data_IF_662528315755
#
_entry.id   IF_662528315755
#
_cell.length_a   1.000
_cell.length_b   1.000
_cell.length_c   1.000
_cell.angle_alpha   90.00
_cell.angle_beta   90.00
_cell.angle_gamma   90.00
#
_symmetry.space_group_name_H-M   'P 1'
#
loop_
_entity.id
_entity.type
_entity.pdbx_description
1 polymer ?
#
# COMPACT_ATOMS: atom_id res chain seq x y z
N UNK A 1 -5.21 25.83 -52.53
CA UNK A 1 -4.36 24.46 -51.63
C UNK A 1 -4.17 25.02 -50.36
N UNK A 2 -5.30 24.90 -49.26
CA UNK A 2 -5.25 25.22 -48.12
C UNK A 2 -6.33 24.39 -47.00
N UNK A 3 -7.09 23.88 -47.74
CA UNK A 3 -8.26 22.70 -46.78
C UNK A 3 -7.57 21.08 -46.44
N UNK A 4 -6.54 21.23 -46.51
CA UNK A 4 -5.77 19.89 -46.16
C UNK A 4 -5.22 19.91 -44.54
N UNK A 5 -4.36 21.00 -44.58
CA UNK A 5 -3.80 21.50 -43.05
C UNK A 5 -4.79 21.87 -42.05
N UNK A 6 -6.07 22.79 -42.11
CA UNK A 6 -6.84 22.32 -40.87
C UNK A 6 -7.55 21.02 -40.99
N UNK A 7 -7.91 20.18 -41.49
CA UNK A 7 -8.77 19.20 -41.58
C UNK A 7 -7.39 17.90 -40.72
N UNK A 8 -6.19 18.49 -40.60
CA UNK A 8 -4.99 17.28 -39.86
C UNK A 8 -5.06 17.79 -38.44
N UNK A 9 -5.46 19.44 -38.31
CA UNK A 9 -5.28 19.91 -37.04
C UNK A 9 -6.42 19.47 -36.39
N UNK A 10 -7.84 19.69 -36.71
CA UNK A 10 -8.61 19.17 -36.58
C UNK A 10 -8.99 18.03 -36.01
N UNK A 11 -8.57 16.85 -36.63
CA UNK A 11 -8.54 15.61 -36.57
C UNK A 11 -7.65 15.05 -35.12
N UNK A 12 -6.62 15.74 -35.05
CA UNK A 12 -5.65 15.70 -33.97
C UNK A 12 -5.98 16.14 -32.59
N UNK A 13 -6.49 17.74 -32.83
CA UNK A 13 -7.38 17.98 -31.31
C UNK A 13 -8.74 16.83 -31.21
N UNK A 14 -8.94 16.75 -32.00
CA UNK A 14 -10.38 15.59 -31.53
C UNK A 14 -9.92 14.21 -30.99
N UNK A 15 -8.79 13.88 -31.63
CA UNK A 15 -8.16 12.57 -31.04
C UNK A 15 -7.15 13.08 -29.46
N UNK A 16 -6.71 14.14 -29.38
CA UNK A 16 -6.34 14.43 -28.17
C UNK A 16 -7.42 15.00 -26.78
N UNK A 17 -8.34 15.59 -27.45
CA UNK A 17 -9.73 15.53 -26.67
C UNK A 17 -10.30 14.57 -26.32
N UNK A 18 -10.18 13.47 -27.08
CA UNK A 18 -11.07 12.06 -26.82
C UNK A 18 -10.58 11.28 -25.92
N UNK A 19 -8.73 11.16 -26.08
CA UNK A 19 -8.03 10.76 -24.83
C UNK A 19 -7.92 11.34 -23.73
N UNK A 20 -7.77 12.75 -23.46
CA UNK A 20 -8.47 13.28 -22.05
C UNK A 20 -9.78 13.23 -21.86
N UNK A 21 -10.25 12.78 -22.45
CA UNK A 21 -11.67 12.60 -21.86
C UNK A 21 -11.99 10.98 -21.48
N UNK A 22 -11.09 10.30 -22.93
CA UNK A 22 -11.35 8.93 -22.19
C UNK A 22 -10.35 8.39 -20.58
N UNK A 23 -9.52 9.15 -21.02
CA UNK A 23 -9.12 8.80 -19.16
C UNK A 23 -9.81 9.60 -18.20
N UNK A 24 -10.27 10.09 -17.77
CA UNK A 24 -11.44 10.62 -16.99
C UNK A 24 -12.82 9.92 -17.22
N UNK A 25 -13.17 9.06 -17.81
CA UNK A 25 -14.65 8.93 -18.41
C UNK A 25 -13.88 7.09 -18.00
N UNK A 26 -13.18 6.50 -18.24
CA UNK A 26 -12.53 4.97 -17.52
C UNK A 26 -12.21 5.40 -15.96
N UNK A 27 -11.92 5.83 -15.39
CA UNK A 27 -11.56 6.31 -13.89
C UNK A 27 -12.88 6.49 -13.17
N UNK A 28 -13.43 7.31 -14.28
CA UNK A 28 -14.97 7.40 -13.16
C UNK A 28 -15.88 6.01 -13.39
N UNK A 29 -16.23 5.36 -14.48
CA UNK A 29 -16.83 3.73 -14.73
C UNK A 29 -15.75 2.95 -13.50
N UNK A 30 -14.43 2.68 -13.43
CA UNK A 30 -13.93 2.16 -12.74
C UNK A 30 -14.51 2.46 -11.33
N UNK A 31 -14.37 3.41 -10.84
CA UNK A 31 -14.86 3.83 -9.62
C UNK A 31 -16.33 3.58 -9.22
N UNK A 32 -17.21 3.40 -10.27
CA UNK A 32 -18.40 3.12 -10.10
C UNK A 32 -18.61 1.55 -10.41
N UNK A 33 -17.57 1.28 -10.89
CA UNK A 33 -17.76 -0.73 -10.62
C UNK A 33 -16.69 -1.44 -9.83
N UNK A 34 -16.45 -0.39 -9.01
CA UNK A 34 -15.27 -1.11 -7.56
C UNK A 34 -16.34 -1.85 -6.82
N UNK A 35 -16.20 -3.54 -6.24
CA UNK A 35 -17.07 -3.79 -5.58
C UNK A 35 -16.99 -3.32 -4.04
N UNK A 36 -18.04 -3.73 -3.72
CA UNK A 36 -18.43 -2.90 -2.41
C UNK A 36 -16.70 -3.46 -1.41
N UNK A 37 -16.67 -2.26 -0.01
CA UNK A 37 -15.43 -2.79 0.60
C UNK A 37 -15.27 -4.00 1.42
N UNK A 38 -16.48 -5.02 1.54
CA UNK A 38 -15.99 -6.48 2.05
C UNK A 38 -15.40 -6.67 1.27
N UNK A 39 -14.80 -6.91 0.18
CA UNK A 39 -14.10 -7.57 -1.18
C UNK A 39 -12.73 -7.57 -0.61
N UNK A 40 -12.56 -5.87 -0.48
CA UNK A 40 -10.93 -5.95 0.27
C UNK A 40 -11.13 -6.72 1.11
N UNK A 41 -11.78 -7.12 2.40
CA UNK A 41 -11.39 -7.42 3.69
C UNK A 41 -10.90 -9.22 2.86
N UNK A 42 -11.98 -9.92 2.37
CA UNK A 42 -11.95 -11.06 1.94
C UNK A 42 -10.48 -11.11 1.09
N UNK A 43 -10.42 -10.46 0.20
CA UNK A 43 -9.42 -10.62 -0.42
C UNK A 43 -7.96 -10.47 0.29
N UNK A 44 -7.87 -9.65 1.33
CA UNK A 44 -6.81 -9.74 2.38
C UNK A 44 -7.32 -10.96 3.00
N UNK A 45 -7.91 -11.53 3.74
CA UNK A 45 -7.98 -13.06 4.49
C UNK A 45 -7.71 -13.97 3.91
N UNK A 46 -7.98 -14.12 2.29
CA UNK A 46 -7.54 -15.01 1.51
C UNK A 46 -5.92 -14.77 1.11
N UNK A 47 -5.07 -13.66 0.95
CA UNK A 47 -3.92 -13.21 0.57
C UNK A 47 -2.81 -13.15 2.41
N UNK A 48 -3.64 -13.08 3.55
CA UNK A 48 -3.32 -13.97 4.41
C UNK A 48 -2.97 -15.03 4.87
N UNK A 49 -4.06 -16.05 4.37
CA UNK A 49 -4.20 -17.26 4.41
C UNK A 49 -2.56 -17.73 3.47
N UNK A 50 -2.43 -17.35 1.86
CA UNK A 50 -1.51 -17.59 1.36
C UNK A 50 -0.08 -17.26 1.50
N UNK A 51 0.09 -16.32 2.26
CA UNK A 51 1.07 -15.90 3.30
C UNK A 51 1.74 -16.81 4.30
N UNK A 52 0.84 -17.01 5.22
CA UNK A 52 0.90 -18.09 6.07
C UNK A 52 0.85 -19.60 5.39
N UNK A 53 0.84 -19.79 4.45
CA UNK A 53 1.37 -21.12 3.70
C UNK A 53 2.25 -21.37 3.44
N UNK A 54 3.19 -20.15 3.12
CA UNK A 54 4.45 -20.07 2.36
C UNK A 54 5.66 -19.58 3.64
N UNK A 55 5.32 -20.38 4.65
CA UNK A 55 6.34 -20.07 5.54
C UNK A 55 7.80 -19.66 5.88
N UNK A 56 8.87 -20.35 4.69
CA UNK A 56 10.05 -20.19 4.41
C UNK A 56 10.22 -18.99 3.45
N UNK A 57 9.10 -18.66 2.61
CA UNK A 57 8.70 -17.23 1.98
C UNK A 57 8.49 -15.77 2.98
N UNK A 58 7.48 -16.18 4.37
CA UNK A 58 7.51 -15.29 5.03
C UNK A 58 7.12 -15.58 6.29
N UNK A 59 8.74 -16.08 7.09
CA UNK A 59 8.67 -16.16 8.36
C UNK A 59 8.34 -15.02 9.13
N UNK A 60 6.94 -15.17 9.68
CA UNK A 60 6.36 -14.28 10.82
C UNK A 60 6.75 -14.70 11.92
N UNK A 61 7.08 -13.15 12.54
CA UNK A 61 7.93 -13.75 13.80
C UNK A 61 6.80 -13.87 14.77
N UNK A 62 7.18 -14.73 15.23
CA UNK A 62 6.28 -15.00 16.56
C UNK A 62 5.81 -13.95 17.63
N UNK A 63 4.40 -14.01 17.72
CA UNK A 63 4.13 -12.87 18.66
C UNK A 63 4.78 -13.33 20.26
N UNK A 64 5.06 -14.34 20.52
CA UNK A 64 5.05 -14.94 21.95
C UNK A 64 6.53 -14.75 21.68
N UNK A 65 6.78 -13.91 22.51
CA UNK A 65 8.34 -13.43 23.10
C UNK A 65 8.77 -12.24 22.16
N UNK A 66 8.23 -11.43 21.89
CA UNK A 66 8.23 -10.74 21.17
C UNK A 66 6.70 -9.43 21.14
N UNK A 67 6.36 -9.61 22.19
CA UNK A 67 4.84 -9.08 22.41
C UNK A 67 5.11 -7.34 22.64
N UNK A 68 6.32 -6.39 22.92
CA UNK A 68 6.53 -5.64 23.52
C UNK A 68 7.15 -4.63 22.04
N UNK A 69 7.70 -5.41 20.68
CA UNK A 69 7.79 -5.24 19.72
C UNK A 69 6.31 -4.90 18.74
N UNK A 70 5.11 -6.16 18.82
CA UNK A 70 3.87 -5.69 18.55
C UNK A 70 3.63 -4.88 18.79
N UNK A 71 3.15 -4.67 20.21
CA UNK A 71 2.58 -3.67 21.09
C UNK A 71 2.93 -2.23 20.08
N UNK A 72 4.56 -2.00 20.43
CA UNK A 72 4.95 -0.98 19.64
C UNK A 72 4.65 -0.35 18.03
N UNK A 73 5.02 -1.43 17.02
CA UNK A 73 4.36 -1.34 15.76
C UNK A 73 2.91 -1.31 15.76
N UNK A 74 2.08 -1.92 16.47
CA UNK A 74 0.69 -1.79 16.38
C UNK A 74 -0.15 -0.31 16.81
N UNK A 75 0.86 0.32 17.71
CA UNK A 75 0.89 2.09 18.32
C UNK A 75 1.34 2.46 17.68
N UNK A 76 2.19 2.44 16.40
CA UNK A 76 2.46 3.92 15.48
C UNK A 76 1.14 2.91 14.42
N UNK A 77 0.36 2.16 14.01
CA UNK A 77 -0.67 2.24 13.42
C UNK A 77 -2.33 2.46 13.93
N UNK A 78 -2.02 2.17 15.47
CA UNK A 78 -3.70 2.89 15.82
C UNK A 78 -3.13 4.23 16.30
N UNK A 79 -2.12 5.32 16.05
CA UNK A 79 -2.05 6.51 16.47
C UNK A 79 -2.33 6.93 14.72
N UNK A 80 -1.67 6.61 13.61
CA UNK A 80 -2.09 6.29 12.31
C UNK A 80 -3.42 6.59 12.22
N UNK A 81 -4.29 5.79 12.25
CA UNK A 81 -6.03 5.31 12.33
C UNK A 81 -6.27 6.35 13.08
N UNK A 82 -5.91 7.13 14.04
CA UNK A 82 -6.78 7.53 15.04
C UNK A 82 -6.70 9.20 14.25
N UNK A 83 -5.82 9.33 13.67
CA UNK A 83 -5.02 11.03 13.03
C UNK A 83 -6.11 11.39 12.26
N UNK A 84 -7.73 10.93 12.46
CA UNK A 84 -8.65 11.40 12.00
C UNK A 84 -9.02 11.90 10.51
N UNK A 85 -8.08 11.34 9.90
CA UNK A 85 -8.39 11.25 8.04
C UNK A 85 -8.04 10.01 7.42
N UNK A 86 -7.93 9.14 8.31
CA UNK A 86 -8.36 7.77 7.56
C UNK A 86 -9.23 7.05 7.53
N UNK A 87 -9.79 6.73 5.75
CA UNK A 87 -11.50 6.98 5.43
C UNK A 87 -11.74 5.69 5.95
N UNK A 88 -11.24 4.80 5.93
CA UNK A 88 -11.80 3.09 6.19
C UNK A 88 -11.00 3.06 7.41
N UNK A 89 -10.87 3.45 8.35
CA UNK A 89 -9.86 3.05 9.85
C UNK A 89 -10.74 3.15 10.68
N UNK A 90 -12.27 2.15 10.50
CA UNK A 90 -13.23 1.28 10.89
C UNK A 90 -14.00 0.19 10.33
N UNK A 91 -13.78 0.43 8.70
CA UNK A 91 -14.11 -0.64 8.24
C UNK A 91 -13.70 -2.06 7.84
N UNK A 92 -12.19 -1.41 8.29
CA UNK A 92 -10.74 -2.94 8.19
C UNK A 92 -10.54 -3.35 9.59
N UNK A 93 -10.13 -4.31 9.64
CA UNK A 93 -9.59 -5.01 10.44
C UNK A 93 -7.95 -4.67 10.93
N UNK A 94 -7.39 -4.10 10.37
CA UNK A 94 -6.05 -3.29 10.54
C UNK A 94 -4.99 -4.38 11.48
N UNK A 95 -4.98 -5.37 10.61
CA UNK A 95 -4.20 -6.48 11.80
C UNK A 95 -3.24 -5.96 11.00
N UNK A 96 -1.73 -6.42 11.59
CA UNK A 96 -0.41 -6.11 11.80
C UNK A 96 0.35 -7.54 11.89
N UNK A 97 1.39 -7.76 11.50
CA UNK A 97 1.97 -9.18 10.88
C UNK A 97 3.79 -8.46 11.19
N UNK A 98 4.25 -9.29 11.59
CA UNK A 98 6.36 -8.64 11.37
C UNK A 98 6.49 -10.02 11.10
N UNK A 99 7.74 -9.98 9.76
CA UNK A 99 8.05 -10.93 8.88
C UNK A 99 9.81 -10.51 9.44
N UNK A 100 9.70 -11.72 9.86
CA UNK A 100 11.12 -12.12 10.17
C UNK A 100 12.59 -12.68 9.12
N UNK A 101 12.60 -11.33 8.49
CA UNK A 101 13.95 -11.38 7.49
C UNK A 101 14.70 -9.78 7.70
N UNK A 102 15.59 -10.02 8.61
CA UNK A 102 16.27 -8.64 8.96
C UNK A 102 17.33 -8.43 7.77
N UNK A 103 17.29 -9.18 6.38
CA UNK A 103 17.78 -8.54 5.18
C UNK A 103 17.21 -7.94 4.66
N UNK A 104 15.50 -8.21 4.06
CA UNK A 104 14.83 -7.47 3.18
C UNK A 104 14.36 -5.74 3.66
N UNK A 105 14.88 -4.81 2.89
CA UNK A 105 13.84 -3.45 3.13
C UNK A 105 12.64 -3.45 2.72
N UNK A 106 11.29 -3.76 3.37
CA UNK A 106 10.26 -3.58 2.91
C UNK A 106 8.90 -3.87 4.06
N UNK A 107 8.27 -3.02 3.67
CA UNK A 107 6.87 -3.53 4.31
C UNK A 107 5.45 -3.23 2.85
N UNK A 108 4.36 -3.65 3.57
CA UNK A 108 3.43 -3.62 2.21
C UNK A 108 1.95 -4.04 3.09
N UNK A 109 0.99 -3.50 2.54
CA UNK A 109 -0.47 -3.78 2.60
C UNK A 109 -1.22 -4.62 1.99
N UNK A 110 -2.00 -4.99 2.25
CA UNK A 110 -2.80 -5.84 1.42
C UNK A 110 -4.10 -5.45 1.64
N UNK A 111 -5.04 -5.80 0.55
CA UNK A 111 -6.50 -4.97 0.62
C UNK A 111 -7.34 -5.26 2.35
N UNK A 112 -8.06 -4.60 2.07
CA UNK A 112 -8.50 -4.89 3.70
C UNK A 112 -8.02 -4.73 4.97
N UNK A 113 -6.45 -4.23 5.19
CA UNK A 113 -5.58 -3.37 5.92
C UNK A 113 -4.71 -4.36 6.75
N UNK A 114 -4.60 -5.68 5.72
CA UNK A 114 -3.32 -6.36 6.82
C UNK A 114 -2.23 -5.74 6.47
N UNK A 115 -1.38 -5.45 7.27
CA UNK A 115 0.12 -4.58 7.41
C UNK A 115 0.83 -5.70 7.73
N UNK A 116 2.04 -5.68 6.61
CA UNK A 116 3.49 -7.05 6.98
C UNK A 116 4.36 -5.83 6.88
N UNK A 117 5.18 -5.61 8.60
CA UNK A 117 6.30 -5.35 8.19
C UNK A 117 7.58 -6.22 8.37
N UNK A 118 8.99 -6.05 7.80
CA UNK A 118 9.72 -6.82 7.74
C UNK A 118 11.06 -6.48 8.91
N UNK A 119 11.87 -7.41 9.30
CA UNK A 119 12.45 -6.85 10.84
C UNK A 119 13.51 -5.80 10.38
N UNK A 120 14.06 -6.35 8.72
CA UNK A 120 15.52 -6.07 8.12
C UNK A 120 14.93 -4.13 7.90
N UNK A 121 13.45 -3.77 7.12
CA UNK A 121 13.17 -2.68 7.73
C UNK A 121 13.06 -1.48 8.89
N UNK A 122 12.56 -2.15 9.96
CA UNK A 122 12.26 -2.00 11.06
C UNK A 122 14.02 -1.41 11.70
N UNK A 123 15.17 -2.38 11.57
CA UNK A 123 16.28 -2.16 12.29
C UNK A 123 16.85 -1.53 11.44
N UNK A 124 16.61 -0.97 9.98
CA UNK A 124 16.98 -0.30 9.07
C UNK A 124 16.95 1.55 9.13
N UNK A 125 15.43 1.80 9.45
CA UNK A 125 15.31 2.83 9.96
C UNK A 125 15.80 3.63 11.01
N UNK A 126 15.98 4.77 11.70
CA UNK A 126 16.66 5.35 12.82
C UNK A 126 15.69 6.04 13.45
N UNK A 127 14.65 6.07 13.11
CA UNK A 127 13.33 6.84 14.08
C UNK A 127 12.46 6.21 13.76
N UNK A 128 10.93 6.51 14.81
CA UNK A 128 9.72 5.74 14.91
C UNK A 128 9.20 7.05 13.56
N UNK A 129 9.32 8.28 13.73
CA UNK A 129 8.43 8.94 12.63
C UNK A 129 8.75 8.19 11.39
N UNK A 130 9.99 7.64 10.60
CA UNK A 130 10.23 6.95 9.13
C UNK A 130 9.66 6.09 9.21
N UNK A 131 9.08 5.12 10.12
CA UNK A 131 8.69 4.00 10.14
C UNK A 131 7.02 4.42 10.25
N UNK A 132 6.78 5.42 11.21
CA UNK A 132 5.55 5.84 10.97
C UNK A 132 5.19 6.29 9.48
N UNK A 133 5.82 7.04 8.36
CA UNK A 133 5.65 7.57 7.03
C UNK A 133 5.70 6.55 6.71
N UNK A 134 6.59 5.21 6.31
CA UNK A 134 6.39 4.11 5.74
C UNK A 134 4.94 3.38 5.98
N UNK A 135 4.97 3.40 7.47
CA UNK A 135 2.98 2.77 7.23
C UNK A 135 2.09 3.23 7.36
N UNK A 136 2.27 4.68 7.21
CA UNK A 136 1.04 5.38 6.60
C UNK A 136 0.94 5.60 4.71
N UNK A 137 2.30 5.07 4.55
CA UNK A 137 2.42 5.01 2.61
C UNK A 137 1.40 3.71 2.42
N UNK A 138 1.51 2.70 3.16
CA UNK A 138 1.11 1.44 3.33
C UNK A 138 -0.47 1.34 3.53
N UNK A 139 -0.61 2.35 4.87
CA UNK A 139 -2.07 2.48 5.40
C UNK A 139 -3.02 3.04 4.08
N UNK A 140 -1.87 4.12 3.18
CA UNK A 140 -2.67 5.03 2.15
C UNK A 140 -3.07 3.75 1.19
N UNK A 141 -2.37 3.09 0.54
CA UNK A 141 -2.57 2.21 -0.38
C UNK A 141 -3.53 1.40 0.18
N UNK A 142 -4.27 0.65 1.26
CA UNK A 142 -5.24 -0.03 1.99
C UNK A 142 -6.41 0.77 1.82
N UNK A 143 -6.14 1.68 2.69
CA UNK A 143 -7.50 3.39 2.40
C UNK A 143 -7.52 3.70 1.13
N UNK A 144 -7.22 3.50 0.27
CA UNK A 144 -7.59 4.50 -1.46
C UNK A 144 -8.09 3.16 -1.98
N UNK A 145 -7.77 2.08 -1.83
CA UNK A 145 -8.13 0.37 -2.06
C UNK A 145 -7.39 0.66 -3.52
N UNK A 146 -6.15 1.13 -3.35
CA UNK A 146 -5.01 1.22 -4.58
C UNK A 146 -4.69 -0.38 -5.43
N UNK A 147 -4.35 -1.25 -4.37
CA UNK A 147 -4.47 -2.91 -4.93
C UNK A 147 -5.76 -3.57 -5.88
N UNK A 148 -7.08 -2.95 -4.58
CA UNK A 148 -8.22 -3.30 -5.61
C UNK A 148 -8.49 -3.20 -7.32
N UNK A 149 -8.37 -1.16 -7.28
CA UNK A 149 -7.91 -0.66 -8.20
C UNK A 149 -7.19 -1.16 -9.35
N UNK A 150 -5.80 -1.33 -9.14
CA UNK A 150 -4.81 -1.97 -9.68
C UNK A 150 -5.42 -3.82 -10.48
N UNK A 151 -5.74 -4.35 -9.48
CA UNK A 151 -6.51 -5.90 -9.85
C UNK A 151 -7.32 -5.39 -10.48
N UNK A 152 -8.39 -4.55 -10.49
CA UNK A 152 -9.83 -4.24 -11.23
C UNK A 152 -9.39 -4.03 -12.83
N UNK A 153 -8.33 -3.10 -13.27
CA UNK A 153 -7.42 -2.44 -14.13
C UNK A 153 -6.98 -3.55 -14.90
N UNK A 154 -6.57 -4.40 -14.22
CA UNK A 154 -5.78 -5.62 -15.07
C UNK A 154 -6.29 -6.65 -15.45
N UNK A 155 -7.24 -6.95 -14.61
CA UNK A 155 -8.15 -8.56 -14.41
C UNK A 155 -9.56 -8.40 -14.94
N UNK A 156 -9.93 -6.79 -15.06
CA UNK A 156 -11.75 -6.67 -15.01
C UNK A 156 -12.48 -7.57 -14.01
N UNK A 157 -13.38 -7.49 -14.28
CA UNK A 157 -15.03 -8.21 -13.56
C UNK A 157 -14.90 -9.43 -13.75
N UNK A 158 -13.80 -10.34 -14.10
CA UNK A 158 -13.49 -11.99 -13.83
C UNK A 158 -12.89 -12.05 -12.16
N UNK A 159 -12.62 -11.11 -11.76
CA UNK A 159 -11.93 -11.16 -10.36
C UNK A 159 -13.02 -11.30 -9.22
N UNK A 160 -14.00 -10.44 -9.89
CA UNK A 160 -15.17 -10.61 -8.86
C UNK A 160 -15.74 -11.59 -8.79
N UNK A 161 -16.07 -12.87 -9.78
CA UNK A 161 -16.89 -14.15 -10.33
C UNK A 161 -15.97 -14.70 -9.59
N UNK A 162 -14.45 -14.53 -9.78
CA UNK A 162 -13.40 -15.47 -8.69
C UNK A 162 -13.28 -15.76 -7.51
N UNK A 163 -13.45 -13.92 -6.70
CA UNK A 163 -13.59 -13.87 -5.36
C UNK A 163 -14.48 -14.45 -4.89
N UNK A 164 -16.26 -14.35 -5.59
CA UNK A 164 -17.43 -14.53 -4.61
C UNK A 164 -17.69 -16.19 -4.93
N UNK A 165 -17.08 -17.08 -5.94
CA UNK A 165 -17.18 -18.51 -6.07
C UNK A 165 -16.22 -19.11 -5.21
N UNK A 166 -15.07 -18.34 -4.95
CA UNK A 166 -13.80 -19.12 -4.00
C UNK A 166 -14.46 -19.33 -2.65
N UNK A 167 -15.28 -18.56 -2.00
CA UNK A 167 -15.68 -18.45 -1.03
C UNK A 167 -17.22 -19.35 -0.73
N UNK A 168 -17.75 -20.08 -2.03
CA UNK A 168 -18.80 -21.02 -1.69
C UNK A 168 -18.37 -22.01 -2.34
N UNK A 169 -17.47 -22.75 -2.46
CA UNK A 169 -17.07 -23.85 -3.20
C UNK A 169 -16.42 -25.51 -2.53
N UNK A 170 -16.28 -24.63 -0.74
CA UNK A 170 -15.53 -26.06 -0.24
C UNK A 170 -16.46 -27.20 -0.76
N UNK A 171 -15.93 -27.89 -1.16
CA UNK A 171 -16.63 -29.78 -1.55
C UNK A 171 -17.45 -29.57 -3.06
N UNK A 172 -17.15 -28.78 -3.99
CA UNK A 172 -18.23 -28.60 -4.97
C UNK A 172 -17.29 -28.96 -6.58
N UNK A 173 -17.90 -29.49 -7.93
CA UNK A 173 -16.94 -29.98 -9.02
C UNK A 173 -15.68 -29.37 -9.53
N UNK A 174 -15.15 -29.96 -10.47
CA UNK A 174 -14.03 -29.26 -11.34
C UNK A 174 -13.89 -27.46 -11.75
N UNK A 175 -15.12 -27.26 -12.12
CA UNK A 175 -15.21 -26.29 -12.13
C UNK A 175 -14.78 -24.99 -11.13
N UNK A 176 -15.20 -25.49 -10.05
CA UNK A 176 -14.97 -24.96 -8.33
C UNK A 176 -13.76 -25.30 -8.12
N UNK A 177 -12.94 -25.84 -8.57
CA UNK A 177 -11.56 -26.14 -8.48
C UNK A 177 -10.95 -24.79 -9.44
N UNK A 178 -11.03 -25.01 -10.45
CA UNK A 178 -10.29 -23.85 -11.46
C UNK A 178 -10.83 -22.16 -10.87
N UNK A 179 -12.05 -22.31 -10.11
CA UNK A 179 -12.91 -21.15 -9.84
C UNK A 179 -10.98 -20.42 -8.31
N UNK A 180 -11.57 -21.91 -7.46
CA UNK A 180 -10.58 -21.71 -6.43
C UNK A 180 -9.14 -21.23 -6.96
N UNK A 181 -8.28 -21.94 -7.63
CA UNK A 181 -7.13 -22.19 -8.10
C UNK A 181 -6.68 -20.63 -8.56
N UNK A 182 -7.81 -19.97 -9.05
CA UNK A 182 -7.34 -18.63 -9.63
C UNK A 182 -7.75 -17.34 -8.57
N UNK A 183 -8.67 -17.91 -7.32
CA UNK A 183 -8.42 -17.04 -6.89
C UNK A 183 -7.00 -16.64 -5.34
N UNK A 184 -6.66 -18.25 -5.44
CA UNK A 184 -5.09 -18.50 -4.45
C UNK A 184 -4.13 -17.42 -5.57
N UNK A 185 -3.92 -17.41 -6.91
CA UNK A 185 -3.27 -17.39 -7.82
C UNK A 185 -3.37 -15.22 -7.78
N UNK A 186 -4.72 -14.84 -7.27
CA UNK A 186 -4.95 -13.68 -7.41
C UNK A 186 -4.09 -13.08 -6.12
N UNK A 187 -4.89 -14.00 -5.00
CA UNK A 187 -4.02 -13.69 -3.68
C UNK A 187 -2.78 -13.55 -3.60
N UNK A 188 -2.05 -14.76 -3.99
CA UNK A 188 -0.36 -14.40 -4.75
C UNK A 188 -0.05 -13.47 -5.66
N UNK A 189 -0.62 -12.75 -6.29
CA UNK A 189 -0.25 -11.45 -7.01
C UNK A 189 -0.71 -10.08 -6.54
N UNK A 190 -1.17 -10.38 -5.50
CA UNK A 190 -1.79 -8.95 -4.60
C UNK A 190 -0.26 -8.58 -3.90
N UNK A 191 0.83 -9.35 -3.45
CA UNK A 191 2.26 -9.24 -2.39
C UNK A 191 2.97 -8.53 -3.63
N UNK A 192 2.70 -9.02 -4.92
CA UNK A 192 3.94 -8.53 -5.72
C UNK A 192 3.22 -7.55 -6.82
N UNK A 193 1.97 -6.80 -6.74
CA UNK A 193 1.50 -5.74 -7.08
C UNK A 193 2.70 -4.73 -7.66
N UNK A 194 2.48 -4.33 -8.31
CA UNK A 194 3.38 -2.61 -8.83
C UNK A 194 2.26 -1.66 -8.64
N UNK A 195 2.63 -0.67 -7.81
CA UNK A 195 1.66 0.48 -7.78
C UNK A 195 1.95 1.55 -9.31
N UNK A 196 0.73 1.85 -9.86
CA UNK A 196 0.80 3.45 -10.63
C UNK A 196 1.98 4.39 -9.79
N UNK A 197 2.90 5.30 -11.05
CA UNK A 197 3.36 6.86 -10.14
C UNK A 197 1.88 7.19 -9.24
N UNK A 198 0.81 7.46 -9.91
CA UNK A 198 -0.07 8.57 -9.39
C UNK A 198 -0.44 7.71 -7.90
N UNK A 199 -0.94 6.21 -7.59
CA UNK A 199 -1.21 5.84 -6.82
C UNK A 199 0.34 6.16 -5.56
N UNK A 200 1.67 6.01 -6.04
CA UNK A 200 2.37 6.14 -5.21
C UNK A 200 2.77 7.68 -5.04
N UNK A 201 2.60 8.74 -5.52
CA UNK A 201 1.66 10.14 -5.03
C UNK A 201 0.81 10.30 -4.74
N UNK A 202 -0.14 9.56 -4.47
CA UNK A 202 -1.62 9.54 -3.77
C UNK A 202 -1.25 8.78 -2.26
N UNK A 203 -0.13 8.08 -2.51
CA UNK A 203 0.31 7.57 -0.82
C UNK A 203 0.90 8.27 0.05
N UNK A 204 2.06 8.85 -0.86
CA UNK A 204 2.92 9.67 -0.31
C UNK A 204 2.06 10.43 0.38
N UNK A 205 1.33 11.65 -0.46
CA UNK A 205 0.07 12.66 -0.19
C UNK A 205 -1.05 12.36 1.31
N UNK A 206 -1.35 10.58 1.69
CA UNK A 206 -1.72 10.77 2.20
C UNK A 206 -1.33 10.14 3.36
N UNK A 207 0.09 9.69 3.37
CA UNK A 207 0.40 9.41 4.46
C UNK A 207 1.34 11.43 5.46
N UNK A 208 1.30 11.98 4.95
CA UNK A 208 2.04 13.22 5.33
C UNK A 208 0.44 13.53 6.09
N UNK A 209 -0.73 13.38 5.46
CA UNK A 209 -1.87 13.71 6.24
C UNK A 209 -2.48 12.84 7.06
N UNK A 210 -2.16 11.60 7.01
CA UNK A 210 -1.99 10.52 8.11
C UNK A 210 -1.31 11.32 9.50
N UNK A 211 0.20 11.55 8.59
CA UNK A 211 0.97 12.19 10.37
C UNK A 211 0.82 13.26 10.83
N UNK A 212 0.29 14.15 10.10
CA UNK A 212 -0.40 15.71 10.39
C UNK A 212 -1.10 15.91 11.40
N UNK A 213 -2.06 14.56 11.15
CA UNK A 213 -2.93 14.35 12.55
C UNK A 213 -2.36 13.43 13.65
N UNK A 214 -1.48 13.61 14.22
CA UNK A 214 -0.68 12.97 14.72
C UNK A 214 0.24 13.70 15.30
N UNK A 215 1.10 12.92 16.54
CA UNK A 215 2.37 13.53 17.15
C UNK A 215 4.04 13.88 16.16
N UNK A 216 3.59 12.74 14.81
CA UNK A 216 4.79 12.34 14.20
C UNK A 216 5.36 13.45 13.22
N UNK A 217 6.43 13.84 12.82
CA UNK A 217 6.95 14.74 11.92
C UNK A 217 6.36 13.80 10.24
N UNK A 218 5.47 14.83 10.33
CA UNK A 218 4.46 14.29 9.10
C UNK A 218 5.54 14.49 7.41
N UNK A 219 7.17 14.81 7.59
CA UNK A 219 7.65 14.71 6.47
C UNK A 219 8.53 13.10 6.50
N UNK A 220 7.95 11.92 7.52
CA UNK A 220 8.85 10.73 8.22
C UNK A 220 9.25 9.99 7.49
N UNK A 221 8.19 9.90 6.04
CA UNK A 221 8.65 8.83 4.75
C UNK A 221 9.70 9.88 4.27
N UNK A 222 9.83 11.48 4.12
CA UNK A 222 10.95 11.43 3.68
C UNK A 222 12.65 10.64 4.02
N UNK A 223 12.62 10.72 5.28
CA UNK A 223 13.59 10.25 5.75
C UNK A 223 14.05 8.59 5.25
N UNK A 224 13.03 8.15 5.67
CA UNK A 224 13.18 6.77 4.37
C UNK A 224 14.09 6.49 3.23
N UNK A 225 13.28 7.18 2.28
CA UNK A 225 13.77 7.79 1.08
C UNK A 225 14.98 8.38 0.99
N UNK A 226 15.24 9.19 1.77
CA UNK A 226 16.84 9.88 2.05
C UNK A 226 17.59 8.75 1.75
N UNK A 227 17.52 8.05 2.94
CA UNK A 227 18.42 7.00 3.41
C UNK A 227 18.87 5.64 2.30
N UNK A 228 17.49 5.47 1.86
CA UNK A 228 17.82 4.34 1.17
C UNK A 228 18.13 4.96 -0.56
N UNK A 229 18.06 6.18 -1.09
CA UNK A 229 18.99 7.14 -2.30
C UNK A 229 20.61 6.97 -2.41
N UNK A 230 20.89 6.39 -0.83
CA UNK A 230 22.15 6.26 -0.33
C UNK A 230 22.60 4.58 -0.27
N UNK A 231 21.89 3.76 -0.65
CA UNK A 231 22.05 2.63 -0.56
C UNK A 231 22.70 1.76 -1.38
N UNK A 232 23.48 0.89 -1.65
CA UNK A 232 24.44 0.10 -2.74
C UNK A 232 23.76 -0.40 -4.05
N UNK A 233 22.37 -1.54 -2.78
CA UNK A 233 21.46 -1.47 -3.79
C UNK A 233 19.99 -1.31 -3.74
N UNK A 234 19.06 -1.20 -4.75
CA UNK A 234 17.78 -0.54 -4.88
C UNK A 234 17.23 -1.46 -3.90
N UNK A 235 16.68 -1.04 -2.36
CA UNK A 235 15.35 -1.54 -1.38
C UNK A 235 14.49 -2.69 -2.18
N UNK A 236 14.01 -3.89 -1.98
CA UNK A 236 12.79 -4.18 -2.77
C UNK A 236 11.45 -3.92 -2.48
N UNK A 237 11.18 -2.56 -1.26
CA UNK A 237 10.46 -2.32 -1.28
C UNK A 237 10.47 -1.01 -2.66
N UNK A 238 10.99 -0.72 -3.69
CA UNK A 238 11.38 0.04 -4.64
C UNK A 238 11.01 -1.51 -5.83
N UNK A 239 11.00 -2.10 -5.79
CA UNK A 239 10.19 -3.33 -6.31
C UNK A 239 9.12 -3.30 -7.03
N UNK A 240 8.21 -2.95 -5.47
CA UNK A 240 6.14 -2.70 -5.60
C UNK A 240 6.12 -1.47 -5.62
N UNK A 241 6.99 -0.65 -5.26
CA UNK A 241 6.85 0.77 -4.98
C UNK A 241 7.64 1.81 -5.61
N UNK A 242 7.78 2.02 -7.09
CA UNK A 242 8.38 2.54 -8.23
C UNK A 242 8.46 4.09 -8.01
N UNK A 243 9.74 4.41 -7.47
CA UNK A 243 10.02 6.08 -7.75
C UNK A 243 9.41 6.82 -7.77
N UNK A 244 8.63 7.76 -7.96
CA UNK A 244 8.66 9.24 -8.26
C UNK A 244 8.87 10.05 -8.31
N UNK A 245 8.89 10.76 -9.49
CA UNK A 245 9.96 12.00 -9.98
C UNK A 245 9.89 12.43 -8.58
N UNK A 246 11.02 13.21 -7.96
CA UNK A 246 11.13 14.32 -6.96
C UNK A 246 10.24 13.69 -5.61
N UNK A 247 10.00 12.65 -5.62
CA UNK A 247 9.40 12.16 -4.31
C UNK A 247 9.82 12.68 -3.14
N UNK A 248 11.06 13.20 -2.64
CA UNK A 248 11.52 13.18 -1.46
C UNK A 248 11.14 14.77 -0.82
N UNK A 249 11.24 15.61 -2.26
CA UNK A 249 10.85 17.26 -2.52
C UNK A 249 9.67 17.53 -2.21
N UNK A 250 8.64 16.43 -3.20
CA UNK A 250 7.07 16.40 -3.04
C UNK A 250 6.42 16.49 -1.21
N UNK A 251 7.27 14.92 -1.07
CA UNK A 251 6.50 14.95 0.71
C UNK A 251 6.97 15.89 1.36
N UNK A 252 8.08 16.43 1.37
CA UNK A 252 8.33 17.61 2.30
C UNK A 252 7.91 18.56 1.55
N UNK A 253 7.91 19.29 0.92
CA UNK A 253 7.34 20.45 0.22
C UNK A 253 5.38 20.24 0.76
N UNK A 254 4.44 19.25 1.19
CA UNK A 254 3.47 19.18 1.31
C UNK A 254 3.41 19.04 2.46
N UNK A 255 4.22 18.27 3.51
CA UNK A 255 4.32 18.52 5.38
C UNK A 255 4.51 20.53 5.50
N UNK A 256 5.47 21.19 4.32
CA UNK A 256 5.68 22.52 5.20
C UNK A 256 4.64 23.06 4.58
N UNK A 257 3.90 22.59 3.64
CA UNK A 257 2.39 23.90 3.04
C UNK A 257 1.05 23.28 4.36
N UNK A 258 1.00 22.22 5.22
CA UNK A 258 0.23 21.96 6.40
C UNK A 258 0.60 22.37 7.42
N UNK A 259 0.04 23.26 8.59
CA UNK A 259 -0.07 23.53 9.73
C UNK A 259 -0.48 22.53 10.55
N UNK A 260 0.62 21.45 10.91
CA UNK A 260 0.87 20.09 11.80
C UNK A 260 1.48 20.07 13.17
N UNK A 261 0.91 19.87 13.79
CA UNK A 261 1.75 19.92 15.35
C UNK A 261 2.90 19.26 15.44
N UNK A 262 2.53 18.39 15.31
CA UNK A 262 3.80 16.91 15.44
C UNK A 262 5.39 17.14 15.05
N UNK A 263 6.07 16.99 15.55
CA UNK A 263 7.58 16.88 15.05
C UNK A 263 8.06 15.93 15.76
N UNK A 264 7.50 14.92 16.34
CA UNK A 264 7.93 13.91 17.16
C UNK A 264 8.75 12.61 16.36
N UNK A 265 9.91 12.17 16.98
CA UNK A 265 10.71 11.37 15.73
C UNK A 265 10.99 10.22 16.77
N UNK A 266 10.82 10.50 18.22
CA UNK A 266 10.32 8.99 19.24
C UNK A 266 11.65 8.23 19.18
N UNK A 267 13.33 8.43 18.90
CA UNK A 267 14.70 8.26 18.60
C UNK A 267 14.67 7.17 19.35
N UNK A 268 15.17 7.50 20.61
CA UNK A 268 15.33 7.30 22.14
C UNK A 268 14.81 5.44 21.89
N UNK A 269 12.79 6.08 22.07
CA UNK A 269 12.58 4.65 22.24
C UNK A 269 12.02 3.75 20.86
N UNK A 270 12.53 4.19 19.85
CA UNK A 270 12.48 3.69 18.74
C UNK A 270 13.87 2.33 18.42
N UNK A 271 14.82 2.98 19.05
CA UNK A 271 15.99 2.31 19.30
C UNK A 271 15.82 1.01 20.23
N UNK A 272 15.68 0.97 21.62
CA UNK A 272 15.16 0.34 22.37
C UNK A 272 14.53 -0.66 21.94
N UNK A 273 13.28 -0.01 21.21
CA UNK A 273 12.50 -1.18 20.60
C UNK A 273 13.45 -2.37 19.37
N UNK A 274 14.03 -1.82 18.88
CA UNK A 274 15.15 -2.43 17.55
C UNK A 274 16.21 -3.43 17.92
N UNK A 275 16.36 -2.94 19.30
CA UNK A 275 17.65 -3.99 20.08
C UNK A 275 16.68 -5.44 20.83
N UNK A 276 15.18 -4.90 20.90
CA UNK A 276 14.68 -6.72 21.49
C UNK A 276 14.44 -7.33 19.86
N UNK A 277 15.00 -6.85 18.66
CA UNK A 277 15.06 -8.01 17.38
C UNK A 277 16.46 -8.82 17.34
N UNK A 278 16.09 -9.35 17.83
CA UNK A 278 17.60 -10.59 17.41
C UNK A 278 17.78 -10.80 15.58
#
# INVERSE_FOLDING_TARGET
MNNWRNKFFLVAFVLLSLSYYGCKVTNGITNALMPDISEDVKMGQQTTAEISSKPSEFPILAERGNEEVYRYIRGITSKILNSGTVEHAKDFPWEVKIINDPKTLNAFCTPGGYIYVYTGLIKYLDTEDQLAGVMGHEIAHADKRHSMKQLYQTYGIQILAALGAGLATQGKSESTQKTAMNAAQIASAVVGLKFSREHETEADNMSVNYLCGTEYNPAGAAGFFKKIGNANSPPEFLSTHPNPSNRIGNIEAQAAAKTCRGNATNAAQYQRIKALLK
#
